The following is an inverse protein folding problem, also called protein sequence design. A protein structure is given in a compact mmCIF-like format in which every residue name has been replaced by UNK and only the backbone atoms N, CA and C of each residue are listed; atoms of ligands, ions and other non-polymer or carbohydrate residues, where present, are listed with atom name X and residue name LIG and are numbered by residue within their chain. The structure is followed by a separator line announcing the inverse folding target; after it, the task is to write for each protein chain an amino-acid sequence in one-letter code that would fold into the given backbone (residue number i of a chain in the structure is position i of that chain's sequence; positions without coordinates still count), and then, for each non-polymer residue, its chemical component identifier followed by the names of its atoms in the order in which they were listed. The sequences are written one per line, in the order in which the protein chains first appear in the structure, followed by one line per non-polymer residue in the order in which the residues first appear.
data_IF_160070896231
#
_entry.id   IF_160070896231
#
_cell.length_a   1.000
_cell.length_b   1.000
_cell.length_c   1.000
_cell.angle_alpha   90.00
_cell.angle_beta   90.00
_cell.angle_gamma   90.00
#
_symmetry.space_group_name_H-M   'P 1'
#
loop_
_entity.id
_entity.type
_entity.pdbx_description
1 polymer ?
#
# COMPACT_ATOMS: atom_id res chain seq x y z
N UNK A 1 -2.41 -11.15 8.48
CA UNK A 1 -0.78 -11.96 8.55
C UNK A 1 -0.78 -12.98 8.95
N UNK A 2 -0.12 -14.17 8.15
CA UNK A 2 0.03 -15.40 8.70
C UNK A 2 0.87 -14.82 10.03
N UNK A 3 0.68 -15.74 11.46
CA UNK A 3 1.55 -15.45 12.78
C UNK A 3 2.62 -16.33 12.21
N UNK A 4 3.64 -15.63 12.69
CA UNK A 4 5.39 -15.86 12.04
C UNK A 4 5.36 -17.16 13.53
N UNK A 5 5.64 -18.22 12.68
CA UNK A 5 6.30 -19.49 13.17
C UNK A 5 7.23 -20.39 12.48
N UNK A 6 8.80 -20.20 13.11
CA UNK A 6 10.19 -20.43 12.73
C UNK A 6 9.79 -22.25 12.25
N UNK A 7 9.16 -22.51 13.03
CA UNK A 7 8.28 -24.39 12.95
C UNK A 7 7.24 -24.41 11.53
N UNK A 8 6.94 -23.94 11.68
CA UNK A 8 5.81 -23.58 10.03
C UNK A 8 6.65 -23.09 8.76
N UNK A 9 7.39 -22.30 9.03
CA UNK A 9 8.18 -21.55 7.92
C UNK A 9 9.30 -23.25 7.45
N UNK A 10 9.95 -23.56 8.38
CA UNK A 10 10.88 -24.33 7.63
C UNK A 10 10.12 -25.90 7.35
N UNK A 11 8.83 -25.80 7.91
CA UNK A 11 8.01 -27.67 6.76
C UNK A 11 7.54 -27.01 5.89
N UNK A 12 7.69 -25.56 4.93
CA UNK A 12 6.96 -25.35 4.17
C UNK A 12 8.10 -25.27 2.57
N UNK A 13 9.39 -25.36 3.11
CA UNK A 13 10.38 -25.24 2.54
C UNK A 13 11.31 -26.47 2.01
N UNK A 14 11.81 -27.00 1.16
CA UNK A 14 12.64 -28.12 1.12
C UNK A 14 13.88 -27.94 1.44
N UNK A 15 14.38 -28.82 2.45
CA UNK A 15 15.67 -29.21 2.46
C UNK A 15 16.65 -28.90 2.10
N UNK A 16 17.01 -29.14 0.97
CA UNK A 16 17.97 -29.14 -0.43
C UNK A 16 17.90 -27.21 -0.21
N UNK A 17 16.93 -26.67 -0.47
CA UNK A 17 16.71 -24.91 -0.38
C UNK A 17 16.82 -24.07 1.17
N UNK A 18 16.87 -24.96 1.87
CA UNK A 18 17.34 -24.94 3.74
C UNK A 18 18.61 -24.66 3.69
N UNK A 19 19.19 -25.79 3.19
CA UNK A 19 20.65 -26.37 2.84
C UNK A 19 21.28 -25.29 2.90
N UNK A 20 20.72 -25.06 1.20
CA UNK A 20 21.70 -23.90 0.35
C UNK A 20 21.68 -22.77 1.42
N UNK A 21 20.57 -21.61 1.90
CA UNK A 21 20.65 -21.29 2.69
C UNK A 21 21.61 -20.54 3.93
N UNK A 22 21.50 -22.06 4.61
CA UNK A 22 22.49 -22.04 5.78
C UNK A 22 24.14 -22.32 5.00
N UNK A 23 24.52 -22.77 4.20
CA UNK A 23 25.29 -22.69 3.57
C UNK A 23 26.63 -21.59 3.29
N UNK A 24 25.22 -20.87 2.77
CA UNK A 24 26.04 -19.51 2.25
C UNK A 24 26.34 -18.65 3.57
N UNK A 25 25.95 -19.33 4.49
CA UNK A 25 25.86 -18.13 5.83
C UNK A 25 26.96 -18.67 7.09
N UNK A 26 27.42 -20.21 6.14
CA UNK A 26 28.10 -20.82 6.99
C UNK A 26 28.08 -21.54 8.59
N UNK A 27 26.43 -21.69 8.28
CA UNK A 27 25.50 -22.25 9.50
C UNK A 27 25.10 -23.46 9.56
N UNK A 28 24.87 -24.26 10.63
CA UNK A 28 24.80 -25.32 10.60
C UNK A 28 25.48 -26.67 9.51
N UNK A 29 26.42 -26.54 9.24
CA UNK A 29 27.52 -26.89 8.22
C UNK A 29 27.36 -28.87 9.16
N UNK A 30 27.24 -28.90 10.35
CA UNK A 30 27.23 -30.17 10.93
C UNK A 30 26.20 -31.24 11.25
N UNK A 31 25.21 -30.50 10.59
CA UNK A 31 23.40 -31.03 10.31
C UNK A 31 23.28 -32.35 9.16
N UNK A 32 23.34 -33.26 9.34
CA UNK A 32 23.12 -34.15 8.34
C UNK A 32 22.10 -33.94 7.88
N UNK A 33 22.15 -33.16 6.86
CA UNK A 33 20.39 -32.93 5.83
C UNK A 33 19.99 -34.13 5.00
N UNK A 34 21.02 -35.59 4.70
CA UNK A 34 20.55 -36.68 4.58
C UNK A 34 19.84 -37.23 4.88
N UNK A 35 20.22 -37.45 6.46
CA UNK A 35 19.42 -38.04 6.95
C UNK A 35 18.27 -37.48 7.26
N UNK A 36 17.54 -36.30 6.73
CA UNK A 36 16.11 -35.38 7.54
C UNK A 36 15.12 -36.25 6.69
N UNK A 37 14.48 -35.98 7.79
CA UNK A 37 12.52 -36.26 6.94
C UNK A 37 12.12 -35.15 6.05
N UNK A 38 11.49 -35.59 5.27
CA UNK A 38 10.77 -34.56 4.51
C UNK A 38 10.27 -33.79 5.08
N UNK A 39 10.43 -32.39 5.21
CA UNK A 39 9.71 -31.14 5.91
C UNK A 39 9.61 -31.21 7.57
N UNK A 40 10.59 -31.93 8.15
CA UNK A 40 10.66 -32.50 9.55
C UNK A 40 11.78 -31.45 10.39
N UNK A 41 10.97 -30.31 10.78
CA UNK A 41 11.23 -29.11 11.40
C UNK A 41 11.98 -29.22 12.73
N UNK A 42 12.36 -30.31 13.38
CA UNK A 42 12.70 -30.95 14.62
C UNK A 42 14.31 -30.67 14.79
N UNK A 43 15.02 -31.67 13.92
CA UNK A 43 16.36 -31.15 14.37
C UNK A 43 17.12 -29.70 13.90
N UNK A 44 16.42 -29.44 12.44
CA UNK A 44 16.64 -28.22 12.04
C UNK A 44 16.50 -26.86 13.20
N UNK A 45 15.43 -26.71 14.10
CA UNK A 45 15.02 -26.37 15.17
C UNK A 45 16.35 -26.36 16.17
N UNK A 46 16.46 -27.84 16.63
CA UNK A 46 16.89 -28.28 17.35
C UNK A 46 18.96 -26.99 17.10
N UNK A 47 19.27 -27.19 16.05
CA UNK A 47 20.54 -26.84 15.57
C UNK A 47 20.91 -25.45 15.52
N UNK A 48 19.61 -24.90 15.44
CA UNK A 48 19.39 -23.11 15.66
C UNK A 48 18.93 -22.68 17.24
N UNK A 49 18.90 -23.36 17.90
CA UNK A 49 19.01 -23.84 19.48
C UNK A 49 20.51 -24.01 19.97
N UNK A 50 21.23 -24.30 19.04
CA UNK A 50 22.77 -24.28 19.76
C UNK A 50 23.78 -23.08 18.69
N UNK A 51 22.87 -22.23 18.20
CA UNK A 51 23.93 -20.97 17.55
C UNK A 51 23.63 -20.05 18.45
N UNK A 52 24.95 -18.88 18.31
CA UNK A 52 25.12 -17.84 19.36
C UNK A 52 23.75 -16.92 18.91
N UNK A 53 23.63 -16.71 20.15
CA UNK A 53 22.06 -15.13 20.37
C UNK A 53 22.60 -14.38 18.89
N UNK A 54 23.16 -13.68 18.52
CA UNK A 54 23.62 -12.98 17.47
C UNK A 54 23.29 -13.90 16.01
N UNK A 55 23.63 -15.44 15.57
CA UNK A 55 23.45 -15.54 14.81
C UNK A 55 21.73 -16.22 14.70
N UNK A 56 21.17 -16.67 15.34
CA UNK A 56 19.65 -16.86 15.83
C UNK A 56 19.31 -15.78 15.32
N UNK A 57 19.62 -14.71 15.95
CA UNK A 57 18.52 -12.87 15.52
C UNK A 57 18.59 -13.09 14.09
N UNK A 58 19.62 -13.13 13.25
CA UNK A 58 19.46 -12.87 12.13
C UNK A 58 19.13 -13.94 11.29
N UNK A 59 19.12 -14.82 11.80
CA UNK A 59 18.25 -16.17 11.12
C UNK A 59 17.01 -15.75 10.95
N UNK A 60 16.47 -15.86 12.46
CA UNK A 60 14.62 -15.48 12.90
C UNK A 60 14.64 -14.08 12.03
N UNK A 61 15.10 -12.59 11.45
CA UNK A 61 15.39 -11.64 11.01
C UNK A 61 14.92 -12.02 9.40
N UNK A 62 15.54 -12.96 8.86
CA UNK A 62 15.42 -13.71 7.28
C UNK A 62 14.04 -14.29 7.26
N UNK A 63 14.07 -15.30 8.10
CA UNK A 63 13.06 -15.89 8.65
C UNK A 63 11.17 -15.00 8.55
N UNK A 64 10.94 -13.93 9.76
CA UNK A 64 10.41 -13.38 9.56
C UNK A 64 10.00 -12.20 7.75
N UNK A 65 11.57 -11.76 7.33
CA UNK A 65 10.72 -11.33 5.87
C UNK A 65 10.50 -12.48 5.01
N UNK A 66 10.59 -13.57 4.78
CA UNK A 66 10.21 -14.80 4.59
C UNK A 66 8.82 -15.03 4.36
N UNK A 67 8.36 -15.07 5.58
CA UNK A 67 6.93 -14.98 6.07
C UNK A 67 6.18 -13.88 5.86
N UNK A 68 6.51 -13.21 5.80
CA UNK A 68 5.76 -11.94 5.20
C UNK A 68 5.79 -11.43 3.65
N UNK A 69 6.56 -11.81 3.22
CA UNK A 69 6.60 -12.09 1.63
C UNK A 69 6.37 -13.63 1.21
N UNK A 70 5.81 -14.42 2.11
CA UNK A 70 5.27 -16.21 1.43
C UNK A 70 3.31 -15.47 1.32
N UNK A 71 3.33 -14.97 0.22
CA UNK A 71 1.59 -14.70 -0.10
C UNK A 71 1.68 -14.49 -1.20
N UNK A 72 0.84 -14.89 -2.23
CA UNK A 72 0.39 -14.17 -3.71
C UNK A 72 0.90 -13.14 -4.07
N UNK A 73 0.60 -12.17 -2.96
CA UNK A 73 0.95 -10.85 -3.48
C UNK A 73 2.64 -10.12 -3.33
N UNK A 74 3.01 -10.92 -2.52
CA UNK A 74 4.83 -10.99 -1.87
C UNK A 74 5.29 -11.63 -3.52
N UNK A 75 4.75 -13.00 -3.26
CA UNK A 75 5.54 -13.53 -4.91
C UNK A 75 5.00 -12.96 -5.82
N UNK A 76 4.24 -11.82 -6.52
CA UNK A 76 3.93 -11.24 -7.68
C UNK A 76 5.07 -10.39 -7.55
N UNK A 77 5.47 -9.27 -6.47
CA UNK A 77 6.57 -8.65 -6.11
C UNK A 77 7.40 -8.81 -6.50
N UNK A 78 7.75 -10.22 -6.07
CA UNK A 78 9.25 -10.77 -6.29
C UNK A 78 9.42 -11.49 -8.20
N UNK A 79 8.45 -11.95 -8.40
CA UNK A 79 8.51 -12.34 -10.08
C UNK A 79 8.81 -10.54 -10.87
N UNK A 80 7.75 -9.49 -10.49
CA UNK A 80 8.00 -8.23 -11.08
C UNK A 80 9.08 -7.80 -11.30
N UNK A 81 9.87 -7.68 -10.00
CA UNK A 81 11.04 -7.14 -9.55
C UNK A 81 12.37 -8.11 -10.43
N UNK A 82 12.16 -9.12 -10.33
CA UNK A 82 13.38 -9.93 -10.78
C UNK A 82 13.25 -10.35 -12.35
N UNK A 83 11.88 -9.38 -13.06
CA UNK A 83 11.88 -9.70 -14.12
C UNK A 83 12.30 -8.52 -14.87
N UNK A 84 12.84 -7.85 -13.86
CA UNK A 84 13.40 -6.14 -14.72
C UNK A 84 14.96 -5.84 -14.88
N UNK A 85 15.46 -7.15 -14.12
CA UNK A 85 16.79 -7.15 -13.33
C UNK A 85 17.61 -8.05 -14.42
N UNK A 86 17.41 -8.81 -15.56
CA UNK A 86 17.80 -9.90 -16.55
C UNK A 86 18.12 -10.84 -15.45
N UNK A 87 17.51 -10.66 -14.34
CA UNK A 87 18.10 -12.00 -12.97
C UNK A 87 18.08 -13.53 -13.62
N UNK A 88 18.73 -14.04 -13.81
CA UNK A 88 19.30 -15.62 -13.94
C UNK A 88 18.61 -16.44 -13.22
N UNK A 89 17.89 -15.91 -12.07
CA UNK A 89 17.15 -16.89 -10.86
C UNK A 89 15.76 -16.57 -11.51
N UNK A 90 15.41 -15.62 -12.07
CA UNK A 90 14.26 -15.26 -12.17
C UNK A 90 12.77 -16.63 -12.91
N UNK A 91 13.80 -17.24 -13.75
CA UNK A 91 12.79 -18.54 -14.67
C UNK A 91 12.90 -19.71 -13.41
N UNK A 92 13.67 -20.06 -11.95
CA UNK A 92 13.39 -20.29 -11.40
C UNK A 92 12.39 -20.13 -10.71
N UNK A 93 11.90 -18.78 -9.84
CA UNK A 93 10.90 -19.04 -9.22
C UNK A 93 9.35 -20.23 -9.36
N UNK A 94 9.61 -19.88 -11.08
CA UNK A 94 8.02 -20.90 -11.90
C UNK A 94 8.68 -22.30 -11.29
N UNK A 95 9.83 -22.74 -10.62
CA UNK A 95 9.68 -23.99 -10.49
C UNK A 95 9.97 -23.95 -8.90
N UNK A 96 9.48 -23.29 -8.05
CA UNK A 96 9.19 -23.30 -6.78
C UNK A 96 7.83 -23.74 -6.59
N UNK A 97 7.81 -24.89 -5.11
CA UNK A 97 6.44 -25.39 -5.35
C UNK A 97 5.54 -24.33 -4.33
N UNK A 98 5.90 -23.07 -4.19
CA UNK A 98 4.96 -22.56 -3.25
C UNK A 98 5.87 -21.21 -2.66
N UNK A 99 4.79 -19.90 -1.85
CA UNK A 99 5.39 -18.66 -1.83
C UNK A 99 6.30 -19.02 -0.71
N UNK A 100 6.80 -19.26 0.09
CA UNK A 100 7.92 -19.92 0.80
C UNK A 100 8.97 -19.83 0.43
N UNK A 101 9.10 -20.85 -0.87
CA UNK A 101 10.30 -20.99 -1.14
C UNK A 101 10.60 -19.99 -2.31
N UNK A 102 9.93 -19.19 -2.98
CA UNK A 102 9.61 -18.13 -3.85
C UNK A 102 10.66 -16.87 -3.05
N UNK A 103 9.86 -16.77 -1.88
CA UNK A 103 10.78 -15.70 -0.67
C UNK A 103 12.04 -16.09 -0.86
N UNK A 104 12.00 -17.10 -0.49
CA UNK A 104 13.67 -18.52 0.26
C UNK A 104 14.84 -17.69 -1.03
N UNK A 105 13.95 -18.42 -2.17
CA UNK A 105 14.92 -18.58 -3.27
C UNK A 105 15.79 -17.02 -3.50
N UNK A 106 14.78 -16.26 -3.78
CA UNK A 106 14.97 -14.62 -3.92
C UNK A 106 15.88 -14.17 -2.84
N UNK A 107 15.72 -14.24 -1.24
CA UNK A 107 16.77 -14.18 -0.39
C UNK A 107 18.32 -14.87 -0.65
N UNK A 108 17.93 -16.31 -1.41
CA UNK A 108 19.24 -16.27 -1.31
C UNK A 108 19.85 -15.94 -2.72
N UNK A 109 19.43 -15.72 -3.50
CA UNK A 109 19.90 -15.14 -4.86
C UNK A 109 20.33 -13.78 -4.75
N UNK A 110 18.94 -12.93 -4.12
CA UNK A 110 19.81 -11.97 -4.14
C UNK A 110 18.51 -10.67 -3.08
N UNK A 111 19.21 -10.78 -1.75
CA UNK A 111 19.03 -9.78 -0.49
C UNK A 111 18.87 -8.76 -0.71
N UNK A 112 19.00 -7.67 -1.64
CA UNK A 112 18.70 -6.28 -1.79
C UNK A 112 16.98 -6.65 -2.36
N UNK A 113 17.20 -7.28 -3.61
CA UNK A 113 15.47 -7.40 -3.89
C UNK A 113 14.81 -7.37 -2.60
N UNK A 114 14.81 -8.48 -1.74
CA UNK A 114 13.71 -8.88 -0.84
C UNK A 114 13.84 -7.39 -0.07
N UNK A 115 14.68 -6.46 0.15
CA UNK A 115 15.08 -5.25 0.95
C UNK A 115 13.99 -4.55 0.49
N UNK A 116 13.54 -4.44 -1.21
CA UNK A 116 13.09 -3.61 -1.85
C UNK A 116 11.39 -4.20 -1.98
N UNK A 117 11.19 -5.65 -2.06
CA UNK A 117 10.01 -6.06 -2.65
C UNK A 117 9.17 -5.92 -0.99
N UNK A 118 10.07 -6.18 0.24
CA UNK A 118 9.77 -6.26 1.42
C UNK A 118 8.52 -4.79 1.59
N UNK A 119 9.85 -3.62 1.02
CA UNK A 119 9.32 -2.08 0.65
C UNK A 119 7.99 -1.73 0.24
N UNK A 120 8.02 -2.48 -0.95
CA UNK A 120 6.87 -2.49 -2.10
C UNK A 120 5.98 -3.24 -1.01
N UNK A 121 5.56 -3.96 -0.90
CA UNK A 121 5.13 -4.81 0.04
C UNK A 121 3.82 -4.13 1.45
N UNK A 122 4.97 -3.74 2.19
CA UNK A 122 4.54 -2.72 3.21
C UNK A 122 3.60 -1.31 2.59
N UNK A 123 3.92 -0.80 1.68
CA UNK A 123 3.25 0.27 0.93
C UNK A 123 1.96 -0.28 0.69
N UNK A 124 2.02 -1.54 -0.15
CA UNK A 124 0.52 -1.85 -0.76
C UNK A 124 -0.66 -2.69 0.43
N UNK A 125 0.23 -3.08 1.70
CA UNK A 125 -0.80 -3.18 2.80
C UNK A 125 -1.39 -2.19 3.17
N UNK A 126 -1.17 -1.04 3.20
CA UNK A 126 -1.99 0.19 4.03
C UNK A 126 -3.44 0.76 3.11
N UNK A 127 -4.29 0.70 3.79
CA UNK A 127 -5.50 1.30 3.28
C UNK A 127 -5.27 2.52 2.47
N UNK A 128 -5.88 2.60 1.86
CA UNK A 128 -5.69 3.18 0.86
C UNK A 128 -6.17 5.30 1.62
N UNK A 129 -7.20 5.07 2.69
CA UNK A 129 -7.67 6.04 3.44
C UNK A 129 -6.59 6.80 3.95
N UNK A 130 -5.64 5.70 4.36
CA UNK A 130 -4.79 6.24 5.31
C UNK A 130 -3.64 7.19 4.23
N UNK A 131 -3.50 7.40 3.56
CA UNK A 131 -2.93 8.11 2.56
C UNK A 131 -3.24 9.60 2.28
N UNK A 132 -2.19 10.18 1.96
CA UNK A 132 -2.76 12.03 2.05
C UNK A 132 -2.19 12.27 0.99
N UNK A 133 -3.18 12.38 -0.16
CA UNK A 133 -2.62 12.99 -1.52
C UNK A 133 -2.98 14.09 -1.93
N UNK A 134 -1.73 15.13 -2.27
CA UNK A 134 -1.98 16.26 -3.51
C UNK A 134 -1.67 16.05 -5.40
N UNK A 135 -2.26 17.49 -5.79
CA UNK A 135 -1.70 17.49 -6.72
C UNK A 135 -0.77 18.88 -7.39
N UNK A 136 0.02 18.02 -7.31
CA UNK A 136 1.81 19.03 -8.01
C UNK A 136 1.90 19.48 -9.17
N UNK A 137 1.14 18.36 -10.66
CA UNK A 137 1.21 18.81 -12.10
C UNK A 137 1.99 17.65 -12.14
N UNK A 138 1.59 17.09 -13.68
CA UNK A 138 2.67 16.02 -14.31
C UNK A 138 3.70 16.01 -15.01
N UNK A 139 4.19 14.80 -14.54
CA UNK A 139 5.64 14.70 -15.13
C UNK A 139 6.97 15.36 -14.34
N UNK A 140 6.80 16.30 -13.08
CA UNK A 140 7.74 16.54 -12.45
C UNK A 140 9.01 15.83 -12.05
N UNK A 141 9.79 16.92 -12.98
CA UNK A 141 11.14 15.69 -12.68
C UNK A 141 11.90 15.45 -11.30
N UNK A 142 11.63 14.51 -10.53
CA UNK A 142 12.47 13.45 -9.20
C UNK A 142 13.98 14.42 -9.65
N UNK A 143 14.03 15.38 -8.26
CA UNK A 143 15.54 15.86 -8.36
C UNK A 143 16.29 14.69 -7.03
N UNK A 144 15.64 14.06 -6.38
CA UNK A 144 16.57 12.99 -5.74
C UNK A 144 17.22 13.76 -4.42
N UNK A 145 17.12 15.41 -3.90
CA UNK A 145 18.24 15.85 -3.16
C UNK A 145 17.69 15.66 -1.72
N UNK A 146 18.16 14.29 -1.24
CA UNK A 146 17.58 13.34 -0.27
C UNK A 146 18.43 14.10 0.71
N UNK A 147 19.69 14.94 1.48
CA UNK A 147 19.91 15.23 2.29
C UNK A 147 19.71 17.04 2.43
N UNK A 148 18.74 17.62 1.73
CA UNK A 148 17.72 18.83 1.81
C UNK A 148 16.70 18.12 2.02
N UNK A 149 16.17 16.86 1.59
CA UNK A 149 14.73 16.25 2.73
C UNK A 149 15.73 16.23 4.04
N UNK A 150 16.24 15.19 4.16
CA UNK A 150 16.63 15.35 6.20
C UNK A 150 17.03 16.85 6.62
N UNK A 151 17.30 17.43 6.45
CA UNK A 151 17.58 18.77 6.88
C UNK A 151 16.20 19.20 7.51
N UNK A 152 15.45 19.48 5.76
CA UNK A 152 13.99 19.87 6.35
C UNK A 152 12.97 19.18 7.42
N UNK A 153 13.22 17.95 7.16
CA UNK A 153 12.28 16.78 8.12
C UNK A 153 12.75 17.56 9.91
N UNK A 154 14.07 17.74 9.65
CA UNK A 154 14.57 17.68 11.01
C UNK A 154 14.30 18.94 11.20
N UNK A 155 14.29 19.77 10.73
CA UNK A 155 13.87 21.38 11.45
C UNK A 155 12.35 21.04 12.00
N UNK A 156 11.74 20.19 10.87
CA UNK A 156 10.28 20.12 11.33
C UNK A 156 9.74 19.49 12.86
N UNK A 157 10.71 18.69 12.65
CA UNK A 157 10.75 17.76 13.83
C UNK A 157 11.12 18.37 15.54
N UNK A 158 12.41 19.01 15.35
CA UNK A 158 13.01 19.42 15.93
C UNK A 158 12.51 20.65 16.41
N UNK A 159 11.17 21.22 16.24
CA UNK A 159 10.13 21.69 16.80
C UNK A 159 9.63 21.43 17.99
N UNK A 160 9.54 20.39 18.03
CA UNK A 160 8.72 19.08 19.18
C UNK A 160 9.75 18.35 19.89
N UNK A 161 10.70 18.34 19.58
CA UNK A 161 11.65 18.16 20.68
C UNK A 161 12.32 16.59 19.89
N UNK A 162 11.81 16.66 18.85
CA UNK A 162 12.00 15.56 17.92
C UNK A 162 13.26 15.34 16.60
N UNK A 163 14.03 14.61 15.92
CA UNK A 163 13.98 15.19 14.83
C UNK A 163 15.72 15.48 14.65
N UNK A 164 16.47 14.88 15.89
CA UNK A 164 18.13 15.20 15.40
C UNK A 164 18.69 13.93 14.62
N UNK A 165 18.50 13.07 14.14
CA UNK A 165 18.59 12.31 13.47
C UNK A 165 17.50 11.98 12.43
N UNK A 166 17.86 11.88 10.77
CA UNK A 166 16.70 11.52 9.88
C UNK A 166 17.41 10.57 8.99
N UNK A 167 17.19 9.35 8.32
CA UNK A 167 17.62 8.69 7.56
C UNK A 167 16.50 8.65 6.46
N UNK A 168 16.58 8.67 5.14
CA UNK A 168 16.09 8.52 3.81
C UNK A 168 16.76 7.36 3.18
N UNK A 169 15.83 6.13 2.55
CA UNK A 169 15.65 5.84 1.90
C UNK A 169 15.13 6.02 0.42
N UNK A 170 14.83 5.61 -1.05
CA UNK A 170 14.22 5.54 -1.98
C UNK A 170 14.04 4.88 -3.06
N UNK A 171 13.22 3.99 -3.34
CA UNK A 171 13.14 3.29 -4.54
C UNK A 171 12.36 3.32 -5.59
N UNK A 172 12.64 3.16 -6.79
CA UNK A 172 11.53 3.93 -7.78
C UNK A 172 11.23 2.60 -8.16
N UNK A 173 9.69 2.04 -8.40
CA UNK A 173 8.84 1.36 -8.90
C UNK A 173 8.85 1.48 -10.36
N UNK A 174 8.61 0.54 -11.46
CA UNK A 174 8.76 0.70 -12.98
C UNK A 174 7.18 0.47 -13.43
N UNK A 175 6.47 -0.12 -12.67
CA UNK A 175 5.41 -0.69 -13.30
C UNK A 175 3.95 -0.43 -12.12
N UNK A 176 3.10 0.27 -11.97
CA UNK A 176 3.50 1.87 -12.69
C UNK A 176 4.39 2.43 -12.23
N UNK A 177 4.76 3.39 -12.84
CA UNK A 177 6.12 4.10 -12.62
C UNK A 177 5.96 5.14 -11.11
N UNK A 178 6.45 4.99 -10.15
CA UNK A 178 6.32 5.49 -8.87
C UNK A 178 8.30 6.09 -8.15
N UNK A 179 7.99 6.77 -7.93
CA UNK A 179 9.11 7.25 -6.75
C UNK A 179 8.38 7.16 -5.94
N UNK A 180 9.47 6.28 -5.17
CA UNK A 180 9.09 5.99 -3.43
C UNK A 180 9.91 6.37 -2.50
N UNK A 181 9.57 7.21 -1.04
CA UNK A 181 10.40 7.60 -0.28
C UNK A 181 10.44 7.08 0.88
N UNK A 182 10.83 6.74 1.77
CA UNK A 182 10.83 6.47 2.69
C UNK A 182 11.47 7.38 3.75
N UNK A 183 11.04 8.18 4.78
CA UNK A 183 11.67 8.47 5.61
C UNK A 183 11.30 8.85 7.12
N UNK A 184 12.93 8.20 7.90
CA UNK A 184 12.92 7.74 9.35
C UNK A 184 13.77 9.09 10.54
N UNK A 185 12.73 9.81 10.56
CA UNK A 185 12.98 11.01 11.21
C UNK A 185 13.36 10.38 12.87
N UNK A 186 13.80 10.56 13.77
CA UNK A 186 14.34 10.61 15.09
C UNK A 186 13.04 10.93 16.05
N UNK A 187 12.24 9.56 16.68
CA UNK A 187 11.27 9.99 17.17
C UNK A 187 11.09 10.09 19.27
N UNK A 188 10.90 10.58 19.56
CA UNK A 188 10.69 10.48 21.22
C UNK A 188 11.01 8.93 21.88
N UNK A 189 12.45 9.08 22.47
CA UNK A 189 13.51 7.60 22.74
C UNK A 189 12.36 6.95 23.71
N UNK A 190 12.51 5.73 23.90
CA UNK A 190 11.47 5.15 24.13
C UNK A 190 12.36 4.13 25.46
N UNK A 191 11.75 3.64 26.25
CA UNK A 191 12.65 2.97 27.46
C UNK A 191 11.62 1.70 27.38
N UNK A 192 12.41 0.45 27.20
CA UNK A 192 12.02 -0.95 27.08
C UNK A 192 12.86 -1.54 28.61
N UNK A 193 12.05 -2.55 28.78
CA UNK A 193 12.46 -3.70 29.77
C UNK A 193 12.77 -4.85 28.68
N UNK A 194 13.88 -5.21 29.34
CA UNK A 194 14.60 -6.13 28.38
C UNK A 194 16.10 -7.27 29.27
N UNK A 195 16.15 -7.91 28.24
CA UNK A 195 17.73 -8.35 28.53
C UNK A 195 19.16 -8.02 27.46
N UNK A 196 20.02 -8.50 28.19
CA UNK A 196 21.26 -7.21 27.22
C UNK A 196 21.73 -8.72 26.65
N UNK A 197 22.77 -8.58 26.19
CA UNK A 197 23.78 -9.54 25.47
C UNK A 197 24.15 -10.06 26.53
N UNK A 198 24.24 -10.04 27.52
CA UNK A 198 24.78 -11.06 28.96
C UNK A 198 23.83 -11.28 29.40
N UNK A 199 22.91 -11.49 29.50
CA UNK A 199 21.18 -11.86 29.25
C UNK A 199 20.92 -11.43 31.22
N UNK A 200 21.72 -10.07 30.84
CA UNK A 200 21.37 -9.53 32.02
C UNK A 200 19.93 -8.23 31.82
N UNK A 201 18.81 -8.30 32.92
CA UNK A 201 17.59 -7.58 33.01
C UNK A 201 18.02 -6.36 33.16
N UNK A 202 18.02 -5.00 32.06
CA UNK A 202 18.32 -4.28 32.06
C UNK A 202 17.03 -2.89 31.38
N UNK A 203 17.12 -1.82 32.01
CA UNK A 203 16.35 -1.29 31.36
C UNK A 203 17.18 -0.13 29.93
N UNK A 204 16.64 -0.59 28.51
CA UNK A 204 17.27 -0.35 27.78
C UNK A 204 16.59 1.47 27.18
N UNK A 205 17.05 2.23 26.85
CA UNK A 205 16.51 3.50 25.90
C UNK A 205 16.85 3.30 24.74
N UNK A 206 15.46 3.31 24.01
CA UNK A 206 15.81 2.65 22.39
C UNK A 206 15.58 4.42 21.65
N UNK A 207 16.13 5.09 20.90
CA UNK A 207 16.10 5.91 20.49
C UNK A 207 15.41 5.20 18.60
N UNK A 208 13.85 5.78 19.01
CA UNK A 208 13.29 5.18 17.60
C UNK A 208 12.97 6.29 16.49
N UNK A 209 12.68 5.32 15.89
CA UNK A 209 12.26 6.62 14.34
C UNK A 209 10.46 6.10 14.36
N UNK A 210 10.07 7.45 13.52
CA UNK A 210 8.75 7.64 13.00
C UNK A 210 9.16 7.45 11.83
N UNK A 211 8.33 6.71 10.70
CA UNK A 211 8.17 6.29 9.64
C UNK A 211 7.53 7.54 9.09
N UNK A 212 7.70 7.75 8.12
CA UNK A 212 7.18 8.45 7.04
C UNK A 212 7.46 7.68 5.21
N UNK A 213 6.34 7.47 4.44
CA UNK A 213 6.47 7.06 3.24
C UNK A 213 5.60 8.11 2.49
N UNK A 214 6.51 8.52 1.60
CA UNK A 214 6.05 9.68 -0.31
C UNK A 214 5.99 8.56 -1.06
N UNK A 215 5.39 8.69 -1.96
CA UNK A 215 5.39 7.90 -3.19
C UNK A 215 4.30 9.23 -4.95
N UNK A 216 5.62 9.80 -4.83
CA UNK A 216 4.82 10.38 -6.27
C UNK A 216 4.70 9.09 -7.14
N UNK A 217 3.69 10.30 -8.03
CA UNK A 217 3.12 8.77 -9.61
C UNK A 217 3.35 9.94 -10.31
N UNK A 218 4.42 10.08 -11.27
CA UNK A 218 4.63 11.20 -12.33
C UNK A 218 3.46 11.36 -13.34
N UNK A 219 3.10 10.26 -13.95
CA UNK A 219 2.22 10.33 -14.86
C UNK A 219 0.60 11.14 -14.21
N UNK A 220 0.21 10.75 -12.87
CA UNK A 220 -1.09 11.64 -12.55
C UNK A 220 -0.39 12.96 -11.37
N UNK A 221 0.79 13.01 -11.52
CA UNK A 221 1.30 14.89 -10.63
C UNK A 221 0.59 14.45 -9.23
N UNK A 222 0.48 12.80 -8.55
CA UNK A 222 0.04 12.92 -7.65
C UNK A 222 1.44 12.65 -6.39
N UNK A 223 1.61 13.34 -5.65
CA UNK A 223 2.45 13.12 -4.41
C UNK A 223 1.42 12.56 -3.24
N UNK A 224 1.92 11.37 -2.64
CA UNK A 224 1.02 10.77 -1.97
C UNK A 224 1.63 10.47 -0.66
N UNK A 225 1.41 10.80 0.48
CA UNK A 225 2.18 10.38 1.82
C UNK A 225 1.23 9.77 2.95
N UNK A 226 2.12 8.55 3.47
CA UNK A 226 1.59 7.93 4.73
C UNK A 226 2.58 8.41 6.08
N UNK A 227 1.72 9.12 7.06
CA UNK A 227 2.63 8.88 8.25
C UNK A 227 1.82 9.62 9.75
N UNK A 228 2.21 9.89 10.50
CA UNK A 228 1.53 10.40 11.82
C UNK A 228 1.51 11.65 11.72
N UNK A 229 0.51 12.41 12.27
CA UNK A 229 -0.08 14.51 12.65
C UNK A 229 -1.19 14.46 12.07
N UNK A 230 -1.39 15.60 12.56
CA UNK A 230 -2.93 16.44 11.81
C UNK A 230 -2.39 16.83 10.77
N UNK A 231 -3.82 17.60 10.30
CA UNK A 231 -3.62 17.93 9.01
C UNK A 231 -2.43 19.27 9.02
N UNK A 232 -2.39 20.01 9.25
CA UNK A 232 -1.54 21.25 9.52
C UNK A 232 0.36 20.43 9.53
N UNK A 233 0.67 19.71 10.66
CA UNK A 233 1.90 18.65 10.23
C UNK A 233 1.94 18.20 8.79
N UNK A 234 0.95 17.05 8.44
CA UNK A 234 1.38 16.11 7.58
C UNK A 234 1.36 17.59 5.98
N UNK A 235 0.54 18.69 5.92
CA UNK A 235 0.86 19.44 4.90
C UNK A 235 2.39 19.93 4.85
N UNK A 236 2.82 20.29 5.73
CA UNK A 236 4.50 20.90 6.66
C UNK A 236 5.01 19.81 6.08
N UNK A 237 5.14 18.58 6.30
CA UNK A 237 6.19 17.44 5.79
C UNK A 237 5.82 17.02 4.32
N UNK A 238 4.86 17.73 3.63
CA UNK A 238 4.73 17.20 2.22
C UNK A 238 5.08 18.54 1.43
N UNK A 239 4.96 19.53 2.10
CA UNK A 239 5.63 20.49 1.61
C UNK A 239 7.25 20.77 1.28
N UNK A 240 8.07 20.24 2.68
CA UNK A 240 9.05 20.07 2.38
C UNK A 240 9.68 18.52 1.07
N UNK A 241 9.01 17.83 1.06
CA UNK A 241 8.98 16.87 -0.09
C UNK A 241 8.68 17.25 -1.11
N UNK A 242 7.98 18.17 -1.21
CA UNK A 242 7.34 18.40 -2.82
C UNK A 242 8.67 19.32 -3.06
N UNK A 243 9.38 20.56 -2.24
CA UNK A 243 10.20 21.99 -2.26
C UNK A 243 11.41 20.51 -2.78
N UNK A 244 11.71 19.73 -2.00
CA UNK A 244 13.54 19.14 -2.11
C UNK A 244 13.05 18.17 -3.09
N UNK A 245 12.02 17.04 -3.30
CA UNK A 245 12.21 16.01 -4.09
C UNK A 245 11.50 16.28 -5.54
N UNK A 246 10.57 17.35 -5.60
CA UNK A 246 9.79 17.43 -7.08
C UNK A 246 10.17 19.20 -7.09
N UNK A 247 11.23 20.08 -6.91
CA UNK A 247 11.75 21.28 -7.04
C UNK A 247 10.55 22.08 -7.03
N UNK A 248 9.19 22.17 -6.61
CA UNK A 248 8.54 23.01 -6.40
C UNK A 248 9.05 24.27 -5.52
N UNK A 249 8.29 25.12 -5.27
CA UNK A 249 8.48 26.64 -5.00
C UNK A 249 7.72 26.50 -3.12
N UNK A 250 6.67 26.09 -3.57
CA UNK A 250 5.33 25.63 -2.52
C UNK A 250 4.76 24.80 -2.55
N UNK A 251 3.91 24.28 -0.92
CA UNK A 251 2.98 23.40 -1.79
C UNK A 251 1.93 23.98 -2.52
N UNK A 252 1.22 23.21 -3.72
CA UNK A 252 0.35 23.93 -4.37
C UNK A 252 -1.10 24.16 -3.01
N UNK A 253 -1.59 24.96 -3.19
CA UNK A 253 -2.78 24.93 -2.85
C UNK A 253 -3.85 23.74 -2.49
N UNK A 254 -4.66 23.71 -1.76
CA UNK A 254 -6.07 22.47 -2.19
C UNK A 254 -6.39 22.99 -2.92
N UNK A 255 -6.40 21.30 -3.86
CA UNK A 255 -7.00 21.84 -5.37
C UNK A 255 -8.51 22.75 -5.75
N UNK A 256 -8.38 23.85 -5.78
CA UNK A 256 -9.95 24.14 -6.14
C UNK A 256 -10.78 23.77 -7.59
N UNK A 257 -9.99 22.91 -8.10
CA UNK A 257 -11.11 21.67 -8.39
C UNK A 257 -10.14 20.59 -8.21
N UNK A 258 -10.76 20.08 -7.33
CA UNK A 258 -10.28 18.75 -6.77
C UNK A 258 -10.72 17.72 -8.45
N UNK A 259 -10.23 16.73 -8.14
CA UNK A 259 -10.07 15.50 -9.16
C UNK A 259 -11.30 14.55 -9.22
N UNK A 260 -12.04 14.64 -8.20
CA UNK A 260 -13.27 13.94 -8.50
C UNK A 260 -14.11 14.57 -8.24
N UNK A 261 -15.46 15.39 -9.24
CA UNK A 261 -16.64 15.55 -9.27
C UNK A 261 -17.47 14.62 -9.19
N UNK A 262 -18.15 14.64 -8.10
CA UNK A 262 -19.46 13.30 -8.06
C UNK A 262 -20.80 14.66 -8.22
N UNK A 263 -21.05 15.86 -8.48
CA UNK A 263 -21.82 16.65 -8.66
C UNK A 263 -22.77 15.97 -10.01
N UNK A 264 -22.15 15.22 -10.83
CA UNK A 264 -22.73 14.45 -11.98
C UNK A 264 -23.55 13.61 -11.49
N UNK A 265 -23.35 12.93 -10.47
CA UNK A 265 -24.45 11.72 -10.04
C UNK A 265 -25.53 12.25 -9.12
N UNK A 266 -25.52 13.60 -9.20
CA UNK A 266 -27.20 14.10 -8.60
C UNK A 266 -28.12 14.43 -10.43
N UNK A 267 -27.68 14.12 -11.07
CA UNK A 267 -28.55 14.13 -12.39
C UNK A 267 -29.00 12.49 -12.59
N UNK A 268 -30.90 12.81 -12.33
CA UNK A 268 -31.65 11.74 -13.01
C UNK A 268 -31.08 10.95 -13.82
N UNK A 269 -31.15 11.36 -15.31
CA UNK A 269 -30.81 11.10 -16.28
C UNK A 269 -29.46 10.53 -16.54
N UNK A 270 -28.64 10.58 -15.54
CA UNK A 270 -27.04 10.09 -15.57
C UNK A 270 -27.01 8.37 -16.04
N UNK A 271 -26.04 8.17 -17.20
CA UNK A 271 -26.03 7.12 -18.01
C UNK A 271 -24.68 6.84 -17.86
N UNK A 272 -24.36 5.37 -17.57
CA UNK A 272 -23.48 4.47 -17.22
C UNK A 272 -23.01 4.53 -18.50
N UNK A 273 -22.78 4.75 -19.69
CA UNK A 273 -22.66 4.85 -20.84
C UNK A 273 -20.75 3.70 -21.09
N UNK A 274 -21.14 2.35 -21.35
CA UNK A 274 -19.98 1.95 -21.16
C UNK A 274 -19.38 1.03 -22.89
N UNK A 275 -18.22 0.73 -23.04
CA UNK A 275 -17.65 0.42 -24.29
C UNK A 275 -17.87 -1.37 -24.49
N UNK A 276 -18.85 -1.78 -24.82
CA UNK A 276 -18.96 -3.40 -25.10
C UNK A 276 -17.47 -4.32 -25.18
N UNK A 277 -16.65 -3.98 -25.72
CA UNK A 277 -15.26 -3.74 -25.55
C UNK A 277 -14.76 -4.52 -24.22
N UNK A 278 -15.12 -3.76 -23.32
CA UNK A 278 -14.32 -3.83 -21.85
C UNK A 278 -15.32 -4.70 -21.05
N UNK A 279 -16.39 -5.15 -21.87
CA UNK A 279 -17.52 -6.55 -21.31
C UNK A 279 -18.20 -6.49 -19.88
N UNK A 280 -18.47 -5.18 -19.57
CA UNK A 280 -19.39 -4.69 -18.63
C UNK A 280 -20.72 -4.78 -18.84
N UNK A 281 -21.16 -5.56 -17.97
CA UNK A 281 -22.50 -5.45 -18.22
C UNK A 281 -23.95 -4.59 -17.67
N UNK A 282 -23.62 -3.76 -16.36
CA UNK A 282 -24.00 -3.23 -15.92
C UNK A 282 -22.88 -1.83 -15.07
N UNK A 283 -23.40 -0.91 -14.51
CA UNK A 283 -22.70 -0.11 -13.43
C UNK A 283 -23.93 0.36 -12.35
N UNK A 284 -24.31 0.56 -11.37
CA UNK A 284 -24.82 0.61 -10.54
C UNK A 284 -24.27 1.57 -9.10
N UNK A 285 -24.82 2.84 -8.87
CA UNK A 285 -24.59 3.16 -7.67
C UNK A 285 -25.36 3.04 -6.55
N UNK A 286 -24.97 2.25 -5.66
CA UNK A 286 -25.11 1.38 -4.24
C UNK A 286 -25.02 2.38 -2.93
N UNK A 287 -24.25 3.29 -3.21
CA UNK A 287 -24.53 4.45 -1.72
C UNK A 287 -24.15 5.76 -2.74
N UNK A 288 -24.91 6.78 -1.81
CA UNK A 288 -24.73 8.16 -1.62
C UNK A 288 -24.64 8.93 -0.88
N UNK A 289 -23.30 9.61 -0.37
CA UNK A 289 -23.41 10.40 0.90
C UNK A 289 -23.62 12.03 0.25
N UNK A 290 -24.69 12.66 0.75
CA UNK A 290 -24.54 14.36 0.71
C UNK A 290 -24.17 14.63 2.28
N UNK A 291 -22.94 15.88 1.82
CA UNK A 291 -22.81 16.74 3.07
C UNK A 291 -23.89 17.84 3.11
N UNK A 292 -24.27 18.42 3.95
CA UNK A 292 -25.79 19.33 4.15
C UNK A 292 -24.43 20.67 4.35
N UNK A 293 -25.34 21.96 3.90
CA UNK A 293 -24.94 23.20 4.48
C UNK A 293 -25.25 23.30 6.06
N UNK A 294 -24.36 24.55 6.43
CA UNK A 294 -24.86 24.40 7.83
C UNK A 294 -23.20 24.11 9.13
N UNK A 295 -23.94 24.72 10.37
CA UNK A 295 -22.81 24.44 11.33
C UNK A 295 -22.59 22.94 11.70
N UNK A 296 -22.12 22.53 12.23
CA UNK A 296 -22.05 20.98 12.73
C UNK A 296 -22.11 20.14 11.34
N UNK A 297 -20.85 18.70 11.49
CA UNK A 297 -20.64 17.78 10.23
C UNK A 297 -22.37 16.98 10.06
N UNK A 298 -22.73 17.57 9.87
CA UNK A 298 -24.05 16.94 9.24
C UNK A 298 -24.11 16.34 7.63
N UNK A 299 -24.54 14.64 7.84
CA UNK A 299 -24.55 14.36 6.77
C UNK A 299 -25.63 13.16 6.24
N UNK A 300 -26.40 13.05 5.00
CA UNK A 300 -27.11 11.83 4.67
C UNK A 300 -26.57 10.72 3.97
N UNK A 301 -26.80 9.85 4.62
CA UNK A 301 -26.35 8.54 3.47
C UNK A 301 -27.86 7.87 2.81
N UNK A 302 -27.06 7.57 1.48
CA UNK A 302 -28.90 7.44 0.65
C UNK A 302 -28.14 5.78 0.36
N UNK A 303 -28.62 4.51 0.61
CA UNK A 303 -28.53 3.55 0.10
C UNK A 303 -29.30 2.95 -0.53
N UNK A 304 -29.32 1.76 -1.39
CA UNK A 304 -30.32 0.93 -2.39
C UNK A 304 -29.36 -0.60 -2.20
N UNK A 305 -30.33 -1.65 -1.34
CA UNK A 305 -29.93 -2.84 -2.52
C UNK A 305 -31.34 -3.00 -3.45
N UNK A 306 -30.46 -3.41 -4.88
CA UNK A 306 -31.54 -3.63 -5.82
C UNK A 306 -32.15 -5.02 -5.32
N UNK A 307 -32.93 -5.14 -4.52
CA UNK A 307 -33.81 -6.65 -4.61
C UNK A 307 -35.19 -5.73 -5.75
N UNK A 308 -34.96 -6.97 -6.98
CA UNK A 308 -35.69 -7.03 -8.00
C UNK A 308 -35.73 -5.33 -8.84
N UNK A 309 -35.17 -4.78 -9.08
CA UNK A 309 -35.07 -3.90 -10.27
C UNK A 309 -36.08 -2.62 -9.89
N UNK A 310 -36.38 -2.77 -9.02
CA UNK A 310 -37.37 -1.25 -8.73
C UNK A 310 -36.80 -0.28 -7.77
N UNK A 311 -35.97 0.08 -6.91
CA UNK A 311 -35.17 0.78 -6.36
C UNK A 311 -34.21 1.67 -6.99
N UNK A 312 -34.17 2.74 -7.48
CA UNK A 312 -33.03 3.61 -8.73
C UNK A 312 -32.72 4.28 -7.50
N UNK A 313 -31.50 4.68 -6.51
CA UNK A 313 -30.71 5.60 -5.83
C UNK A 313 -31.45 7.13 -6.08
N UNK A 314 -31.98 7.39 -7.21
CA UNK A 314 -32.25 8.98 -7.61
C UNK A 314 -33.56 8.50 -6.94
N UNK A 315 -34.55 8.03 -7.10
CA UNK A 315 -36.12 7.94 -6.77
C UNK A 315 -35.56 7.85 -5.40
N UNK A 316 -34.96 7.24 -4.49
CA UNK A 316 -34.61 7.38 -2.62
C UNK A 316 -34.20 8.86 -2.78
N UNK A 317 -33.42 9.94 -4.28
CA UNK A 317 -33.26 10.72 -3.52
C UNK A 317 -34.39 11.95 -3.32
N UNK A 318 -35.53 11.85 -4.73
CA UNK A 318 -36.74 12.55 -4.77
C UNK A 318 -37.87 12.05 -3.38
N UNK A 319 -37.69 11.11 -2.86
CA UNK A 319 -38.29 10.74 -1.86
C UNK A 319 -37.73 11.22 -0.45
N UNK A 320 -36.63 11.12 -0.16
CA UNK A 320 -35.76 11.05 1.05
C UNK A 320 -35.06 12.46 1.16
N UNK A 321 -34.95 13.15 0.19
CA UNK A 321 -34.28 14.38 0.82
C UNK A 321 -35.71 15.77 0.32
N UNK A 322 -35.57 16.38 1.46
CA UNK A 322 -36.59 17.61 1.52
C UNK A 322 -35.73 18.83 0.86
N UNK A 323 -36.16 18.73 -0.34
CA UNK A 323 -35.45 20.00 -1.43
C UNK A 323 -36.09 21.20 -1.24
N UNK A 324 -37.19 20.96 -0.76
CA UNK A 324 -37.72 22.43 -0.10
C UNK A 324 -36.76 23.41 1.26
N UNK A 325 -36.19 22.50 2.06
CA UNK A 325 -35.20 23.49 3.21
C UNK A 325 -33.56 22.93 2.50
N UNK A 326 -33.51 21.90 1.39
CA UNK A 326 -32.17 21.85 1.05
C UNK A 326 -32.46 21.36 -0.53
N UNK A 327 -32.29 22.31 -1.15
CA UNK A 327 -32.14 22.42 -2.46
C UNK A 327 -30.90 21.47 -3.21
N UNK A 328 -31.58 20.65 -3.82
CA UNK A 328 -29.99 19.90 -4.23
C UNK A 328 -28.59 19.90 -4.76
N UNK A 329 -28.84 20.98 -5.32
CA UNK A 329 -27.76 22.10 -5.49
C UNK A 329 -26.99 22.53 -5.01
N UNK A 330 -27.62 22.56 -3.48
CA UNK A 330 -26.84 23.14 -2.47
C UNK A 330 -26.14 22.29 -1.39
N UNK A 331 -26.33 20.52 -1.70
CA UNK A 331 -25.84 19.51 -0.79
C UNK A 331 -24.32 18.52 -2.28
N UNK A 332 -23.14 18.47 -1.20
CA UNK A 332 -22.25 18.03 -1.37
C UNK A 332 -22.59 16.69 -1.93
N UNK A 333 -22.50 16.09 -2.87
CA UNK A 333 -21.97 14.72 -2.77
C UNK A 333 -20.60 14.32 -2.53
N UNK A 334 -20.53 13.79 -1.34
CA UNK A 334 -19.22 13.46 -0.79
C UNK A 334 -18.72 12.12 -0.75
N UNK A 335 -19.27 11.33 -1.29
CA UNK A 335 -19.26 10.09 -1.28
C UNK A 335 -19.97 9.03 -2.22
N UNK A 336 -20.05 8.47 -3.32
CA UNK A 336 -20.47 7.35 -3.75
C UNK A 336 -19.56 6.12 -3.98
N UNK A 337 -20.72 4.77 -3.56
CA UNK A 337 -20.34 3.68 -4.15
C UNK A 337 -20.81 3.03 -5.30
N UNK A 338 -20.19 2.62 -6.01
CA UNK A 338 -20.38 2.14 -7.12
C UNK A 338 -20.33 0.24 -7.39
N UNK A 339 -21.38 -0.08 -7.87
CA UNK A 339 -20.80 -1.72 -8.14
C UNK A 339 -20.66 -1.77 -10.15
N UNK A 340 -19.49 -2.13 -10.55
CA UNK A 340 -19.76 -2.26 -11.41
C UNK A 340 -20.01 -4.01 -12.24
N UNK A 341 -20.52 -4.44 -12.48
CA UNK A 341 -20.69 -6.03 -13.11
C UNK A 341 -20.19 -5.96 -14.48
N UNK A 342 -19.25 -7.24 -14.34
CA UNK A 342 -18.35 -7.70 -15.36
C UNK A 342 -19.66 -9.09 -16.21
N UNK A 343 -19.96 -8.82 -17.63
CA UNK A 343 -20.29 -10.64 -17.63
C UNK A 343 -18.90 -11.83 -17.61
N UNK A 344 -20.28 -13.27 -17.56
CA UNK A 344 -19.13 -13.92 -18.04
C UNK A 344 -18.52 -14.02 -18.91
N UNK A 345 -17.18 -14.88 -18.76
CA UNK A 345 -16.62 -15.77 -20.43
C UNK A 345 -17.16 -17.24 -20.10
N UNK A 346 -16.74 -17.43 -20.88
CA UNK A 346 -17.10 -19.61 -21.33
C UNK A 346 -17.70 -19.84 -20.09
N UNK A 347 -19.03 -19.94 -19.84
CA UNK A 347 -19.83 -20.08 -18.72
C UNK A 347 -19.90 -20.16 -17.31
N UNK A 348 -18.79 -19.25 -16.99
CA UNK A 348 -18.59 -18.74 -15.83
C UNK A 348 -19.53 -17.65 -15.53
N UNK A 349 -19.54 -17.54 -14.35
CA UNK A 349 -20.19 -16.33 -13.59
C UNK A 349 -19.73 -15.37 -13.50
N UNK A 350 -20.19 -14.29 -13.60
CA UNK A 350 -20.05 -12.66 -13.90
C UNK A 350 -19.45 -12.22 -12.61
N UNK A 351 -18.33 -11.70 -12.51
CA UNK A 351 -17.66 -10.62 -11.48
C UNK A 351 -18.36 -9.20 -11.08
N UNK A 352 -18.64 -8.88 -10.18
CA UNK A 352 -18.68 -7.31 -9.59
C UNK A 352 -17.82 -6.91 -9.06
N UNK A 353 -17.08 -5.44 -9.43
CA UNK A 353 -16.05 -4.34 -8.81
C UNK A 353 -16.87 -3.85 -7.61
N UNK A 354 -16.66 -3.53 -6.88
CA UNK A 354 -17.17 -2.86 -6.02
C UNK A 354 -16.55 -1.71 -5.54
N UNK A 355 -15.98 -0.31 -6.04
CA UNK A 355 -15.16 0.59 -6.02
C UNK A 355 -16.25 1.89 -5.08
N UNK A 356 -15.31 3.03 -4.76
CA UNK A 356 -15.87 4.27 -4.02
C UNK A 356 -15.38 5.02 -4.13
N UNK A 357 -15.82 6.09 -4.18
CA UNK A 357 -14.90 7.64 -4.87
C UNK A 357 -15.57 8.37 -3.59
N UNK A 358 -14.76 9.26 -3.11
CA UNK A 358 -15.38 10.89 -2.42
C UNK A 358 -14.16 11.83 -2.22
N UNK A 359 -14.87 13.04 -1.94
CA UNK A 359 -14.57 13.56 -2.41
C UNK A 359 -13.79 14.35 -1.23
N UNK A 360 -12.68 15.30 -1.38
CA UNK A 360 -12.58 15.56 -3.00
C UNK A 360 -11.52 14.61 -3.64
N UNK A 361 -10.40 13.85 -3.46
CA UNK A 361 -9.22 13.36 -3.99
C UNK A 361 -9.56 12.07 -3.26
N UNK A 362 -9.95 11.05 -2.91
CA UNK A 362 -10.08 9.53 -2.81
C UNK A 362 -10.82 8.78 -3.50
N UNK A 363 -10.39 7.39 -4.31
CA UNK A 363 -10.76 6.70 -5.06
C UNK A 363 -10.09 5.27 -4.49
N UNK A 364 -10.46 4.45 -4.05
CA UNK A 364 -9.92 3.25 -3.85
C UNK A 364 -9.75 2.03 -5.19
N UNK A 365 -9.50 2.89 -5.84
CA UNK A 365 -9.26 1.78 -7.31
C UNK A 365 -8.00 1.67 -7.44
N UNK A 366 -7.62 0.47 -8.20
CA UNK A 366 -6.22 -0.10 -8.10
C UNK A 366 -5.54 0.59 -9.26
N UNK A 367 -4.40 0.40 -9.99
CA UNK A 367 -4.37 0.76 -11.40
C UNK A 367 -3.70 -0.64 -12.47
N UNK A 368 -4.30 -1.76 -12.09
CA UNK A 368 -4.18 -2.80 -12.89
C UNK A 368 -5.75 -3.67 -13.20
N UNK A 369 -5.42 -4.65 -13.69
CA UNK A 369 -6.86 -5.20 -14.01
C UNK A 369 -8.23 -4.33 -14.18
N UNK A 370 -9.59 -5.08 -13.22
CA UNK A 370 -10.54 -4.30 -13.68
C UNK A 370 -10.18 -2.93 -13.17
N UNK A 371 -10.23 -2.19 -11.93
CA UNK A 371 -9.90 -1.41 -11.34
C UNK A 371 -9.41 -0.04 -12.24
N UNK A 372 -7.81 -0.45 -13.66
CA UNK A 372 -7.99 0.20 -14.34
C UNK A 372 -8.86 0.87 -15.74
N UNK A 373 -10.11 -0.25 -15.70
CA UNK A 373 -11.26 -0.21 -16.40
C UNK A 373 -12.02 0.77 -15.90
N UNK A 374 -12.20 0.71 -14.64
CA UNK A 374 -13.02 1.37 -13.69
C UNK A 374 -12.44 3.06 -13.78
N UNK A 375 -11.31 2.55 -13.40
CA UNK A 375 -10.73 4.50 -13.70
C UNK A 375 -10.42 4.69 -14.99
N UNK A 376 -10.29 4.68 -15.99
CA UNK A 376 -11.23 4.90 -17.42
C UNK A 376 -12.43 5.29 -17.61
N UNK A 377 -13.39 4.17 -17.10
CA UNK A 377 -14.88 4.75 -16.89
C UNK A 377 -15.17 6.18 -15.99
N UNK A 378 -14.51 6.12 -15.12
CA UNK A 378 -14.67 8.00 -14.01
C UNK A 378 -14.62 8.76 -14.64
N UNK A 379 -13.57 8.65 -15.73
CA UNK A 379 -13.16 9.74 -16.13
C UNK A 379 -13.92 10.35 -17.40
N UNK A 380 -14.76 9.19 -18.64
CA UNK A 380 -15.43 9.16 -18.95
C UNK A 380 -16.47 10.03 -18.90
N UNK A 381 -16.84 9.42 -17.64
CA UNK A 381 -18.36 9.93 -16.99
C UNK A 381 -18.16 11.17 -16.80
N UNK A 382 -17.39 11.58 -16.55
CA UNK A 382 -16.79 12.97 -16.20
C UNK A 382 -16.97 13.37 -14.97
N UNK A 383 -16.88 12.32 -13.83
CA UNK A 383 -16.18 11.92 -12.55
C UNK A 383 -15.19 12.51 -11.73
N UNK A 384 -13.97 11.92 -12.85
CA UNK A 384 -12.57 12.14 -12.54
C UNK A 384 -12.36 13.25 -14.04
N UNK A 385 -11.46 14.16 -13.02
CA UNK A 385 -10.83 15.26 -13.78
C UNK A 385 -9.44 15.19 -14.12
N UNK A 386 -8.94 14.64 -15.34
CA UNK A 386 -7.86 14.30 -15.84
C UNK A 386 -7.84 13.91 -17.13
#
# INVERSE_FOLDING_TARGET
MPQYSPKKLIRNISNPLLKRYFDQRDLLGDLDWKGLGDHDPKPIMEALDELSASERESVETDFNQINELATDSGSRLIFEEASFGDRPWADKLDGMANDYERAMLALIEDRRLIDIVSSCNEMDRFAESRWKSWIVGKRLQVTDEREKLKKGLRALFKEQGRGQRCHIETLDRRDPERFCCFAFPEDYPKTDLGYDDNNQFKRHTRRTATEIIFVYRPEDGIPEMLGKGNKKEKEAIAEVFCKTMLGLTALPPPNQRPPYDLAVLKRKNFSFKTDPADNIESTEIRLMRFDLPGQGYRRMILSARPTDGQTNLHDLIDEAVNTTNFPLSDLLVSQAIFAMRFRGKNGRRGNTLRFQVTYPDHCNLKDTGKDAIAKKYLKQWGIARG
#
